data_IF_542669938915
#
_entry.id   IF_542669938915
#
_cell.length_a   1.000
_cell.length_b   1.000
_cell.length_c   1.000
_cell.angle_alpha   90.00
_cell.angle_beta   90.00
_cell.angle_gamma   90.00
#
_symmetry.space_group_name_H-M   'P 1'
#
loop_
_entity.id
_entity.type
_entity.pdbx_description
1 polymer ?
#
# COMPACT_ATOMS: atom_id res chain seq x y z
N UNK A 1 -15.15 12.96 12.31
CA UNK A 1 -14.54 12.26 13.13
C UNK A 1 -13.28 12.35 13.31
N UNK A 2 -11.88 13.16 14.18
CA UNK A 2 -10.37 12.74 13.55
C UNK A 2 -9.55 12.51 15.26
N UNK A 3 -9.80 10.53 15.10
CA UNK A 3 -9.27 9.74 16.46
C UNK A 3 -7.94 9.37 15.70
N UNK A 4 -6.74 10.77 16.38
CA UNK A 4 -5.46 10.38 15.07
C UNK A 4 -4.87 9.52 15.90
N UNK A 5 -4.61 9.54 17.17
CA UNK A 5 -4.04 8.58 18.04
C UNK A 5 -4.45 7.20 18.09
N UNK A 6 -5.98 7.16 17.38
CA UNK A 6 -6.19 5.30 16.77
C UNK A 6 -5.66 5.24 16.37
N UNK A 7 -5.75 6.54 14.87
CA UNK A 7 -5.06 5.98 13.62
C UNK A 7 -4.01 5.85 13.49
N UNK A 8 -2.94 6.14 14.50
CA UNK A 8 -1.98 5.60 14.15
C UNK A 8 -1.31 4.46 14.65
N UNK A 9 -1.83 3.90 15.82
CA UNK A 9 -1.98 2.45 16.72
C UNK A 9 -2.56 1.70 15.19
N UNK A 10 -3.30 2.06 14.48
CA UNK A 10 -3.98 1.23 13.29
C UNK A 10 -3.33 0.80 11.93
N UNK A 11 -2.50 2.38 11.79
CA UNK A 11 -0.90 2.55 10.89
C UNK A 11 -0.46 1.58 11.30
N UNK A 12 0.35 1.54 12.74
CA UNK A 12 1.59 0.80 13.04
C UNK A 12 1.13 -0.42 12.78
N UNK A 13 0.25 -1.11 13.59
CA UNK A 13 0.11 -2.44 13.85
C UNK A 13 -0.55 -3.07 12.15
N UNK A 14 -0.56 -2.49 11.07
CA UNK A 14 -1.29 -3.10 9.58
C UNK A 14 0.37 -2.94 8.98
N UNK A 15 1.22 -2.28 9.41
CA UNK A 15 2.47 -2.31 8.72
C UNK A 15 3.29 -3.07 9.62
N UNK A 16 3.02 -3.32 10.82
CA UNK A 16 4.23 -4.73 11.34
C UNK A 16 3.61 -6.44 10.50
N UNK A 17 2.03 -6.06 10.31
CA UNK A 17 1.88 -7.32 10.28
C UNK A 17 1.77 -7.52 8.82
N UNK A 18 2.12 -6.84 7.93
CA UNK A 18 2.18 -6.73 6.22
C UNK A 18 3.75 -6.89 6.24
N UNK A 19 4.29 -6.18 7.26
CA UNK A 19 6.23 -6.70 6.67
C UNK A 19 6.30 -7.92 7.00
N UNK A 20 5.60 -8.69 8.03
CA UNK A 20 6.38 -10.50 8.43
C UNK A 20 5.49 -11.03 6.95
N UNK A 21 4.94 -10.98 6.15
CA UNK A 21 4.96 -11.48 4.83
C UNK A 21 5.73 -11.52 3.87
N UNK A 22 6.96 -10.23 3.91
CA UNK A 22 7.72 -10.29 3.24
C UNK A 22 7.68 -9.50 2.06
N UNK A 23 6.30 -8.76 1.81
CA UNK A 23 5.65 -8.59 -0.14
C UNK A 23 6.83 -7.98 -0.39
N UNK A 24 6.67 -8.11 -2.10
CA UNK A 24 7.39 -7.44 -2.81
C UNK A 24 6.85 -6.71 -3.84
N UNK A 25 5.54 -6.34 -3.08
CA UNK A 25 4.30 -5.18 -3.75
C UNK A 25 3.30 -5.42 -2.83
N UNK A 26 2.21 -4.16 -2.25
CA UNK A 26 1.28 -4.05 -1.62
C UNK A 26 0.03 -3.84 -2.83
N UNK A 27 -0.79 -3.96 -3.17
CA UNK A 27 -2.35 -3.36 -3.68
C UNK A 27 -3.31 -2.76 -2.59
N UNK A 28 -3.59 -1.95 -3.10
CA UNK A 28 -4.84 -1.41 -1.90
C UNK A 28 -5.69 -0.63 -3.15
N UNK A 29 -7.17 -0.41 -3.76
CA UNK A 29 -7.66 0.36 -3.62
C UNK A 29 -8.37 1.52 -3.54
N UNK A 30 -8.23 1.65 -2.05
CA UNK A 30 -8.50 2.88 -1.22
C UNK A 30 -7.13 3.50 -1.06
N UNK A 31 -7.45 5.45 -1.91
CA UNK A 31 -6.38 6.27 -1.20
C UNK A 31 -5.93 6.05 -0.10
N UNK A 32 -6.91 6.48 0.98
CA UNK A 32 -6.44 6.71 2.46
C UNK A 32 -5.62 5.46 2.83
N UNK A 33 -5.79 3.97 2.57
CA UNK A 33 -4.70 3.03 2.65
C UNK A 33 -3.73 3.32 2.04
N UNK A 34 -3.75 3.79 0.68
CA UNK A 34 -2.34 3.82 0.05
C UNK A 34 -1.33 4.84 0.70
N UNK A 35 -1.92 5.88 1.37
CA UNK A 35 -0.88 7.20 1.98
C UNK A 35 -0.71 6.62 3.23
N UNK A 36 -1.90 5.83 4.35
CA UNK A 36 -1.31 5.49 5.41
C UNK A 36 -0.01 4.41 5.70
N UNK A 37 -0.68 3.21 4.51
CA UNK A 37 0.70 2.24 4.61
C UNK A 37 1.84 2.54 3.84
N UNK A 38 2.09 3.36 2.47
CA UNK A 38 2.78 3.54 1.44
C UNK A 38 3.87 4.83 2.44
N UNK A 39 2.98 5.38 3.65
CA UNK A 39 4.00 6.59 4.62
C UNK A 39 4.95 5.58 5.67
N UNK A 40 4.92 4.42 5.71
CA UNK A 40 5.57 3.39 6.82
C UNK A 40 6.30 2.47 6.30
N UNK A 41 5.54 2.16 5.07
CA UNK A 41 6.19 0.43 4.26
C UNK A 41 7.66 1.20 3.29
N UNK A 42 8.29 0.22 3.49
CA UNK A 42 9.94 -0.24 2.54
C UNK A 42 9.53 -0.35 0.73
N UNK A 43 8.15 -0.73 1.04
CA UNK A 43 7.67 -2.08 -0.39
C UNK A 43 6.96 -1.09 -1.50
N UNK A 44 7.36 -0.82 -2.63
CA UNK A 44 5.99 -0.71 -3.38
C UNK A 44 4.08 -0.60 -2.90
N UNK A 45 3.96 0.59 -3.24
CA UNK A 45 1.97 0.31 -2.87
C UNK A 45 1.50 1.36 -3.82
N UNK A 46 1.09 -0.07 -4.84
CA UNK A 46 0.61 0.62 -5.96
C UNK A 46 -1.42 0.57 -5.98
N UNK A 47 -2.09 0.85 -6.84
CA UNK A 47 -3.53 0.33 -7.14
C UNK A 47 -3.51 -0.66 -7.52
N UNK A 48 -4.71 -1.58 -7.16
CA UNK A 48 -5.43 -2.32 -8.18
C UNK A 48 -5.37 -2.26 -9.63
N UNK A 49 -5.83 -1.37 -10.00
CA UNK A 49 -6.01 -0.97 -11.55
C UNK A 49 -4.69 -1.19 -12.22
N UNK A 50 -3.54 -0.81 -11.54
CA UNK A 50 -2.12 -0.20 -12.17
C UNK A 50 -1.87 -2.05 -12.51
N UNK A 51 -1.77 -2.72 -11.53
CA UNK A 51 -1.41 -4.12 -11.56
C UNK A 51 -2.46 -4.79 -13.12
N UNK A 52 -3.38 -4.36 -12.61
CA UNK A 52 -4.74 -5.43 -14.03
C UNK A 52 -4.13 -4.38 -15.26
N UNK A 53 -3.76 -3.04 -15.42
CA UNK A 53 -3.63 -2.99 -16.40
C UNK A 53 -2.18 -3.21 -16.83
N UNK A 54 -0.95 -3.49 -16.49
CA UNK A 54 0.26 -3.98 -16.48
C UNK A 54 0.47 -5.71 -17.22
N UNK A 55 -0.98 -6.64 -16.19
CA UNK A 55 -1.08 -7.69 -16.60
C UNK A 55 -1.57 -7.71 -17.99
N UNK A 56 -2.45 -6.90 -18.42
CA UNK A 56 -3.33 -6.56 -19.43
C UNK A 56 -2.17 -6.51 -20.89
N UNK A 57 -0.95 -6.05 -20.49
CA UNK A 57 0.04 -5.13 -21.72
C UNK A 57 0.21 -4.36 -21.35
N UNK A 58 -0.13 -3.10 -20.05
CA UNK A 58 -0.10 -1.94 -20.30
C UNK A 58 1.69 -1.63 -19.61
N UNK A 59 1.62 -0.39 -19.05
CA UNK A 59 3.25 -0.21 -18.37
C UNK A 59 3.15 -0.99 -17.23
N UNK A 60 4.57 -0.83 -16.72
CA UNK A 60 4.94 -1.63 -15.46
C UNK A 60 4.63 -0.05 -14.26
N UNK A 61 3.91 -0.27 -13.32
CA UNK A 61 3.55 0.98 -12.63
C UNK A 61 4.85 1.15 -11.93
N UNK A 62 4.27 2.93 -11.57
CA UNK A 62 5.58 4.07 -11.51
C UNK A 62 6.61 3.14 -10.42
N UNK A 63 5.64 3.52 -9.06
CA UNK A 63 6.46 2.72 -7.78
C UNK A 63 7.12 1.31 -7.63
N UNK A 64 6.86 0.63 -8.83
CA UNK A 64 7.92 -0.69 -9.23
C UNK A 64 8.83 -0.30 -10.01
N UNK A 65 9.13 0.50 -10.76
CA UNK A 65 10.00 0.39 -11.59
C UNK A 65 11.29 0.92 -11.18
#
# INVERSE_FOLDING_TARGET
LMQPEISKKLKTRKVETLEILKPDVISAGNIGCMVQIGSAIGVPVVHTVELLDWATGGPKPSKMA
#
